data_IF_834308594088
#
_entry.id   IF_834308594088
#
_cell.length_a   1.000
_cell.length_b   1.000
_cell.length_c   1.000
_cell.angle_alpha   90.00
_cell.angle_beta   90.00
_cell.angle_gamma   90.00
#
_symmetry.space_group_name_H-M   'P 1'
#
loop_
_entity.id
_entity.type
_entity.pdbx_description
1 polymer ?
#
# COMPACT_ATOMS: atom_id res chain seq x y z
N UNK A 1 14.17 1.06 -22.98
CA UNK A 1 13.71 2.15 -22.77
C UNK A 1 13.36 2.36 -21.40
N UNK A 2 13.92 3.53 -20.60
CA UNK A 2 13.77 3.63 -19.68
C UNK A 2 12.62 3.62 -18.56
N UNK A 3 12.58 2.66 -17.85
CA UNK A 3 11.48 3.00 -16.32
C UNK A 3 11.62 4.04 -15.43
N UNK A 4 12.02 5.18 -15.96
CA UNK A 4 12.22 6.01 -14.50
C UNK A 4 11.02 6.76 -14.59
N UNK A 5 10.68 7.03 -13.66
CA UNK A 5 9.47 7.88 -13.16
C UNK A 5 9.61 9.46 -13.36
N UNK A 6 8.73 9.83 -13.92
CA UNK A 6 8.87 11.54 -14.34
C UNK A 6 9.78 12.36 -13.65
N UNK A 7 10.02 12.21 -12.03
CA UNK A 7 10.63 12.66 -11.12
C UNK A 7 11.76 11.76 -10.15
N UNK A 8 12.98 12.05 -10.83
CA UNK A 8 13.97 11.47 -10.18
C UNK A 8 14.51 11.52 -8.67
N UNK A 9 14.04 11.30 -7.79
CA UNK A 9 13.63 11.17 -6.39
C UNK A 9 14.92 10.59 -5.97
N UNK A 10 15.68 10.31 -5.23
CA UNK A 10 16.80 9.37 -4.15
C UNK A 10 15.71 8.94 -3.17
N UNK A 11 16.02 8.01 -3.08
CA UNK A 11 15.37 7.10 -1.84
C UNK A 11 15.34 7.68 -0.55
N UNK A 12 16.54 8.33 -0.34
CA UNK A 12 16.91 9.37 0.88
C UNK A 12 16.02 10.43 1.51
N UNK A 13 15.62 10.65 -0.16
CA UNK A 13 14.74 12.12 0.47
C UNK A 13 12.74 11.50 0.59
N UNK A 14 12.65 10.65 0.19
CA UNK A 14 11.36 9.87 0.43
C UNK A 14 10.99 9.40 1.44
N UNK A 15 12.36 8.83 1.86
CA UNK A 15 12.54 8.07 3.46
C UNK A 15 11.85 9.04 4.34
N UNK A 16 12.98 10.57 4.33
CA UNK A 16 12.73 11.31 5.21
C UNK A 16 11.46 11.92 5.32
N UNK A 17 10.41 12.19 3.87
CA UNK A 17 9.11 12.84 3.77
C UNK A 17 7.99 11.16 4.79
N UNK A 18 8.39 10.20 4.72
CA UNK A 18 7.74 9.21 4.64
C UNK A 18 7.94 9.24 6.56
N UNK A 19 8.99 9.30 6.53
CA UNK A 19 9.14 9.30 8.36
C UNK A 19 8.54 10.57 9.72
N UNK A 20 8.54 11.93 8.54
CA UNK A 20 8.33 12.84 8.86
C UNK A 20 6.21 12.91 9.03
N UNK A 21 5.84 12.31 8.25
CA UNK A 21 4.55 12.05 7.78
C UNK A 21 3.76 11.25 8.70
N UNK A 22 4.50 10.03 8.95
CA UNK A 22 4.54 9.52 9.86
C UNK A 22 4.28 9.34 11.26
N UNK A 23 4.81 10.29 11.48
CA UNK A 23 5.50 10.28 12.70
C UNK A 23 4.20 12.10 13.33
N UNK A 24 3.52 12.89 12.33
CA UNK A 24 2.20 13.37 12.14
C UNK A 24 0.98 12.74 12.42
N UNK A 25 1.38 11.89 11.65
CA UNK A 25 0.01 10.75 11.71
C UNK A 25 -0.05 10.42 12.91
N UNK A 26 0.81 9.56 13.52
CA UNK A 26 1.07 8.90 14.96
C UNK A 26 0.54 9.99 16.13
N UNK A 27 1.19 11.32 16.17
CA UNK A 27 0.88 12.32 17.21
C UNK A 27 -0.62 12.87 16.84
N UNK A 28 -1.15 12.29 15.83
CA UNK A 28 -2.67 13.29 15.47
C UNK A 28 -3.55 11.98 15.15
N UNK A 29 -3.13 10.77 16.13
CA UNK A 29 -3.92 9.76 16.11
C UNK A 29 -4.56 9.05 14.49
N UNK A 30 -3.82 9.46 13.46
CA UNK A 30 -4.18 9.34 12.35
C UNK A 30 -3.90 7.96 11.60
N UNK A 31 -3.40 6.83 12.30
CA UNK A 31 -3.29 5.66 12.04
C UNK A 31 -4.31 4.90 12.45
N UNK A 32 -4.43 3.33 11.54
CA UNK A 32 -3.37 2.90 10.47
C UNK A 32 -3.13 3.64 9.06
N UNK A 33 -2.76 3.80 8.44
CA UNK A 33 -2.17 4.21 6.92
C UNK A 33 -2.38 3.11 6.21
N UNK A 34 -2.83 3.24 5.01
CA UNK A 34 -2.35 2.02 3.71
C UNK A 34 -1.80 3.55 2.42
N UNK A 35 -0.74 3.27 2.59
CA UNK A 35 0.26 3.85 1.30
C UNK A 35 0.14 3.48 0.36
N UNK A 36 -0.32 4.03 -0.95
CA UNK A 36 -0.55 3.58 -2.33
C UNK A 36 0.72 4.10 -2.99
N UNK A 37 1.88 3.01 -3.63
CA UNK A 37 2.97 3.51 -4.09
C UNK A 37 2.96 2.30 -5.54
N UNK A 38 1.68 2.38 -6.04
CA UNK A 38 1.62 2.04 -7.37
C UNK A 38 2.57 1.29 -8.35
N UNK A 39 3.78 0.58 -7.38
CA UNK A 39 4.66 -0.15 -8.07
C UNK A 39 5.65 -1.39 -6.95
N UNK A 40 5.72 -2.09 -7.12
CA UNK A 40 6.03 -3.25 -6.52
C UNK A 40 7.58 -3.14 -5.68
N UNK A 41 8.72 -3.23 -6.68
CA UNK A 41 9.70 -2.62 -6.19
C UNK A 41 10.03 -1.24 -5.09
N UNK A 42 9.16 -0.04 -5.39
CA UNK A 42 8.89 1.21 -4.78
C UNK A 42 8.11 0.46 -3.39
N UNK A 43 7.14 -0.14 -3.40
CA UNK A 43 7.02 -0.84 -1.85
C UNK A 43 7.54 -1.27 -1.09
N UNK A 44 8.59 -2.21 -1.42
CA UNK A 44 9.35 -2.96 -1.06
C UNK A 44 10.86 -1.85 -0.09
N UNK A 45 11.49 -0.63 -1.68
CA UNK A 45 12.54 0.09 -1.08
C UNK A 45 11.89 1.12 -0.12
N UNK A 46 10.94 1.97 -0.37
CA UNK A 46 9.84 2.63 0.90
C UNK A 46 10.04 1.73 2.06
N UNK A 47 9.51 0.86 2.18
CA UNK A 47 9.32 -0.28 3.49
C UNK A 47 10.90 0.25 4.13
N UNK A 48 11.66 -0.37 3.55
CA UNK A 48 13.10 -0.62 3.86
C UNK A 48 13.64 0.48 4.52
N UNK A 49 13.37 1.49 3.19
CA UNK A 49 13.84 2.98 3.59
C UNK A 49 14.01 3.49 5.04
N UNK A 50 12.78 2.93 5.46
CA UNK A 50 11.86 3.53 6.90
C UNK A 50 13.01 3.24 7.89
N UNK A 51 13.85 1.96 7.78
CA UNK A 51 15.11 2.00 8.84
C UNK A 51 14.87 1.50 9.84
N UNK A 52 15.49 2.64 11.31
CA UNK A 52 14.34 1.63 12.37
C UNK A 52 13.58 2.23 12.77
N UNK A 53 12.58 3.16 12.44
CA UNK A 53 11.33 3.82 12.69
C UNK A 53 10.41 2.60 13.34
N UNK A 54 9.90 2.68 14.92
CA UNK A 54 9.33 1.59 15.47
C UNK A 54 7.75 2.36 15.29
N UNK A 55 6.76 1.98 15.07
CA UNK A 55 5.67 2.13 14.97
C UNK A 55 4.58 1.42 15.95
N UNK A 56 5.23 0.47 16.57
CA UNK A 56 4.77 -0.58 17.93
C UNK A 56 5.22 -0.08 18.97
N UNK A 57 4.31 -0.23 20.23
CA UNK A 57 4.84 -0.36 21.45
C UNK A 57 5.24 -1.44 21.66
N UNK A 58 6.06 -1.76 22.98
CA UNK A 58 7.09 -2.87 23.12
C UNK A 58 6.28 -3.95 23.47
N UNK A 59 4.86 -3.91 23.91
CA UNK A 59 4.04 -5.38 24.23
C UNK A 59 3.16 -5.38 23.14
N UNK A 60 3.04 -4.82 21.54
CA UNK A 60 2.37 -4.91 20.71
C UNK A 60 3.43 -5.77 19.95
N UNK A 61 4.21 -5.63 19.97
CA UNK A 61 5.87 -6.68 19.69
C UNK A 61 5.83 -7.87 19.46
N UNK A 62 6.03 -8.17 21.31
CA UNK A 62 5.18 -9.27 21.39
C UNK A 62 4.43 -10.36 20.64
N UNK A 63 3.31 -9.71 20.35
CA UNK A 63 2.00 -10.21 19.98
C UNK A 63 2.57 -10.55 18.43
N UNK A 64 3.38 -9.58 17.62
CA UNK A 64 3.75 -10.41 16.33
C UNK A 64 4.78 -11.22 16.06
N UNK A 65 5.57 -11.30 17.22
CA UNK A 65 6.62 -12.17 17.93
C UNK A 65 5.89 -13.41 17.73
N UNK A 66 4.83 -13.48 18.29
CA UNK A 66 4.51 -15.04 18.82
C UNK A 66 3.16 -15.12 17.19
N UNK A 67 2.93 -14.41 16.66
CA UNK A 67 2.20 -14.93 15.31
C UNK A 67 2.76 -14.93 14.23
N UNK A 68 4.60 -14.33 14.43
CA UNK A 68 5.77 -14.99 13.58
C UNK A 68 6.30 -16.62 13.83
N UNK A 69 5.45 -16.86 15.22
CA UNK A 69 5.67 -18.47 15.53
C UNK A 69 5.06 -19.46 14.93
N UNK A 70 3.56 -18.94 14.33
CA UNK A 70 3.05 -19.67 13.38
C UNK A 70 3.37 -20.83 12.94
N UNK A 71 3.74 -21.66 12.72
CA UNK A 71 3.45 -23.19 12.85
C UNK A 71 3.16 -24.20 11.58
N UNK A 72 2.86 -23.20 10.78
CA UNK A 72 2.07 -23.47 8.64
C UNK A 72 3.36 -23.63 8.23
N UNK A 73 4.48 -22.85 7.62
CA UNK A 73 5.59 -22.96 6.98
C UNK A 73 6.47 -24.17 7.51
N UNK A 74 6.75 -25.43 6.62
CA UNK A 74 7.92 -26.28 6.73
C UNK A 74 8.97 -25.80 6.69
N UNK A 75 10.31 -26.52 7.36
CA UNK A 75 11.52 -25.34 8.02
C UNK A 75 12.35 -24.98 7.40
N UNK A 76 12.17 -25.08 5.87
CA UNK A 76 13.23 -24.73 5.01
C UNK A 76 12.21 -22.91 4.45
N UNK A 77 11.00 -23.17 4.41
CA UNK A 77 10.61 -21.92 4.00
C UNK A 77 10.44 -20.96 4.79
N UNK A 78 10.65 -20.87 5.90
CA UNK A 78 10.88 -20.56 7.16
C UNK A 78 12.11 -19.40 6.77
N UNK A 79 13.06 -19.52 6.32
CA UNK A 79 14.83 -18.97 6.31
C UNK A 79 14.62 -18.57 4.40
N UNK A 80 13.72 -18.50 3.98
CA UNK A 80 13.07 -17.50 2.57
C UNK A 80 13.61 -15.76 3.14
N UNK A 81 14.13 -15.39 2.13
CA UNK A 81 14.71 -14.11 2.50
C UNK A 81 13.73 -13.23 2.81
N UNK A 82 12.45 -13.20 2.21
CA UNK A 82 11.41 -12.58 1.66
C UNK A 82 10.50 -12.49 3.34
N UNK A 83 10.77 -14.01 3.67
CA UNK A 83 9.45 -14.08 4.82
C UNK A 83 10.84 -13.67 6.35
N UNK A 84 11.76 -13.44 6.10
CA UNK A 84 12.78 -12.85 7.17
C UNK A 84 13.04 -11.20 7.07
N UNK A 85 12.28 -10.80 6.09
CA UNK A 85 12.48 -9.45 5.86
C UNK A 85 11.03 -8.68 6.03
N UNK A 86 9.85 -9.13 6.12
CA UNK A 86 8.37 -8.94 6.10
C UNK A 86 8.73 -9.25 7.36
N UNK A 87 8.85 -10.20 8.23
CA UNK A 87 8.97 -10.46 9.76
C UNK A 87 9.67 -9.31 10.46
N UNK A 88 10.92 -8.91 10.05
CA UNK A 88 11.32 -7.51 10.42
C UNK A 88 10.64 -6.65 10.56
N UNK A 89 10.00 -6.19 9.07
CA UNK A 89 8.89 -5.03 8.87
C UNK A 89 7.82 -5.03 9.78
N UNK A 90 7.13 -6.30 9.98
CA UNK A 90 5.76 -6.24 11.10
C UNK A 90 6.03 -6.33 12.48
N UNK A 91 7.35 -6.64 12.66
CA UNK A 91 7.75 -6.73 14.38
C UNK A 91 7.70 -4.90 14.23
N UNK A 92 7.65 -4.15 13.62
CA UNK A 92 8.22 -2.45 13.48
C UNK A 92 6.41 -2.14 13.47
N UNK A 93 5.72 -2.50 12.83
CA UNK A 93 4.49 -2.40 12.39
C UNK A 93 4.31 -1.89 11.48
N UNK A 94 5.36 -2.53 10.08
CA UNK A 94 5.40 -1.73 8.73
C UNK A 94 5.29 -3.38 7.93
N UNK A 95 3.79 -3.37 6.84
CA UNK A 95 3.61 -3.87 6.26
C UNK A 95 3.21 -3.84 4.47
N UNK A 96 3.89 -4.91 4.15
CA UNK A 96 4.07 -4.53 2.53
C UNK A 96 2.94 -5.47 1.85
N UNK A 97 2.37 -4.89 0.67
CA UNK A 97 1.07 -5.33 -0.07
C UNK A 97 1.13 -5.43 -1.35
N UNK A 98 1.96 -6.55 -2.42
CA UNK A 98 1.52 -6.62 -3.68
C UNK A 98 1.89 -8.31 -4.44
N UNK A 99 1.92 -8.08 -5.36
CA UNK A 99 1.20 -9.79 -6.30
C UNK A 99 2.80 -9.88 -6.05
N UNK A 100 3.69 -9.31 -5.90
CA UNK A 100 5.14 -10.16 -5.74
C UNK A 100 5.44 -10.99 -4.19
N UNK A 101 4.55 -10.19 -2.98
CA UNK A 101 4.91 -11.16 -1.90
C UNK A 101 3.93 -12.38 -1.96
N UNK A 102 4.67 -13.12 -1.42
CA UNK A 102 3.93 -14.57 -1.32
C UNK A 102 2.58 -14.46 -0.43
N UNK A 103 1.88 -15.54 -1.01
CA UNK A 103 0.30 -15.54 -0.62
C UNK A 103 -0.28 -15.54 1.22
N UNK A 104 0.96 -16.43 1.88
CA UNK A 104 0.80 -16.32 3.13
C UNK A 104 1.40 -15.42 3.97
N UNK A 105 2.11 -14.54 3.42
CA UNK A 105 2.61 -13.54 3.61
C UNK A 105 1.59 -12.16 4.09
N UNK A 106 1.05 -12.37 2.71
CA UNK A 106 -0.29 -11.11 2.68
C UNK A 106 -1.52 -11.54 3.68
N UNK A 107 -1.89 -12.99 3.80
CA UNK A 107 -2.65 -13.32 4.54
C UNK A 107 -2.46 -12.83 6.36
N UNK A 108 -1.16 -12.63 6.64
CA UNK A 108 -0.90 -12.41 7.59
C UNK A 108 -0.41 -11.10 8.03
N UNK A 109 -0.24 -9.92 6.67
CA UNK A 109 -0.11 -8.44 6.86
C UNK A 109 -1.42 -8.26 6.93
N UNK A 110 -2.58 -8.79 6.24
CA UNK A 110 -3.82 -8.57 6.32
C UNK A 110 -4.96 -8.54 7.57
N UNK A 111 -4.14 -9.81 8.34
CA UNK A 111 -4.97 -9.94 9.45
C UNK A 111 -4.32 -9.21 10.74
N UNK A 112 -2.74 -9.00 10.65
CA UNK A 112 -1.75 -7.87 11.44
C UNK A 112 -2.64 -6.37 11.11
N UNK A 113 -2.93 -6.10 9.96
CA UNK A 113 -3.68 -5.08 9.89
C UNK A 113 -4.64 -4.56 10.11
N UNK A 114 -5.39 -5.74 9.93
CA UNK A 114 -7.13 -6.04 10.87
C UNK A 114 -7.07 -6.37 12.02
N UNK A 115 -5.96 -6.64 12.74
CA UNK A 115 -5.78 -6.32 14.22
C UNK A 115 -5.04 -5.14 14.59
N UNK A 116 -4.90 -3.95 13.78
CA UNK A 116 -4.40 -2.58 14.02
C UNK A 116 -2.51 -2.86 14.70
N UNK A 117 -1.78 -4.22 14.45
CA UNK A 117 -0.61 -4.17 14.44
C UNK A 117 0.49 -3.54 13.46
N UNK A 118 -0.35 -3.55 11.99
CA UNK A 118 0.61 -2.53 11.27
C UNK A 118 -0.28 -1.45 11.22
N UNK A 119 0.93 -0.56 11.15
CA UNK A 119 -0.11 0.81 10.98
C UNK A 119 0.66 2.12 10.18
N UNK A 120 1.33 1.59 9.05
CA UNK A 120 1.47 1.37 8.22
C UNK A 120 1.80 0.42 7.03
N UNK A 121 0.94 0.18 6.02
CA UNK A 121 0.82 -0.87 4.73
C UNK A 121 1.56 0.24 3.31
N UNK A 122 2.07 -0.07 2.90
CA UNK A 122 2.70 0.48 1.59
C UNK A 122 2.43 -0.89 0.84
N UNK A 123 1.28 -0.53 -0.25
CA UNK A 123 0.57 -1.44 -1.01
C UNK A 123 0.27 -0.63 -2.46
N UNK A 124 0.29 -2.00 -3.58
CA UNK A 124 -0.34 -1.22 -4.65
C UNK A 124 -1.84 -1.27 -5.01
N UNK A 125 -2.45 -0.74 -6.07
CA UNK A 125 -3.74 -0.60 -6.08
C UNK A 125 -4.69 -2.09 -6.55
N UNK A 126 -4.04 -3.09 -6.79
CA UNK A 126 -4.72 -4.65 -6.14
C UNK A 126 -4.89 -4.57 -4.82
N UNK A 127 -4.56 -3.79 -3.88
CA UNK A 127 -5.02 -3.95 -2.49
C UNK A 127 -6.50 -3.47 -2.28
N UNK A 128 -6.84 -2.36 -3.45
CA UNK A 128 -8.25 -1.93 -3.26
C UNK A 128 -9.08 -2.76 -3.63
N UNK A 129 -8.39 -3.91 -4.28
CA UNK A 129 -9.52 -4.58 -5.03
C UNK A 129 -9.51 -5.88 -4.45
N UNK A 130 -10.38 -5.90 -3.48
CA UNK A 130 -11.20 -7.30 -2.80
C UNK A 130 -10.69 -7.79 -1.36
N UNK A 131 -10.66 -6.86 -1.05
CA UNK A 131 -10.15 -6.70 1.05
C UNK A 131 -10.83 -5.60 1.41
N UNK A 132 -11.61 -6.29 2.29
CA UNK A 132 -12.46 -5.35 3.19
C UNK A 132 -11.85 -4.75 4.52
N UNK A 133 -10.98 -4.03 4.03
CA UNK A 133 -9.54 -3.34 5.24
C UNK A 133 -9.30 -2.26 5.39
N UNK A 134 -10.58 -1.09 5.91
CA UNK A 134 -9.84 0.12 5.58
C UNK A 134 -9.21 0.46 7.06
N UNK A 135 -8.95 1.78 6.47
CA UNK A 135 -7.77 2.28 7.31
C UNK A 135 -8.23 3.53 7.77
N UNK A 136 -7.56 4.46 8.58
CA UNK A 136 -8.38 5.49 9.09
C UNK A 136 -7.65 6.30 8.11
N UNK A 137 -6.63 6.38 7.68
CA UNK A 137 -5.99 7.75 6.69
C UNK A 137 -5.56 6.12 5.50
N UNK A 138 -5.68 7.26 4.14
CA UNK A 138 -5.15 6.95 2.97
C UNK A 138 -4.02 7.60 2.54
N UNK A 139 -2.69 7.30 2.18
CA UNK A 139 -1.90 8.31 1.76
C UNK A 139 -1.20 7.82 0.18
N UNK A 140 -1.35 8.53 -0.65
CA UNK A 140 -0.82 8.48 -2.14
C UNK A 140 0.23 8.88 -2.59
N UNK A 141 1.92 7.71 -2.66
CA UNK A 141 3.05 8.28 -2.74
C UNK A 141 2.73 9.12 -4.60
N UNK A 142 2.42 8.54 -5.39
CA UNK A 142 2.08 9.44 -6.46
C UNK A 142 0.89 9.48 -6.98
N UNK A 143 0.19 10.20 -7.80
CA UNK A 143 -1.37 10.38 -8.69
C UNK A 143 -0.85 10.04 -10.07
N UNK A 144 0.23 9.31 -10.79
CA UNK A 144 0.58 8.79 -11.61
C UNK A 144 1.11 6.98 -11.37
N UNK A 145 0.33 6.66 -12.79
CA UNK A 145 1.21 5.16 -12.82
C UNK A 145 1.27 5.17 -14.10
N UNK A 146 2.37 3.77 -14.33
CA UNK A 146 2.47 3.15 -15.38
C UNK A 146 1.16 2.11 -15.64
N UNK A 147 1.10 1.66 -17.10
CA UNK A 147 0.19 1.44 -17.20
C UNK A 147 0.40 -0.12 -17.98
N UNK A 148 1.44 -0.02 -18.31
CA UNK A 148 2.45 -1.10 -19.03
C UNK A 148 2.87 -0.58 -20.40
N UNK A 149 1.62 0.31 -21.24
CA UNK A 149 2.00 1.43 -22.09
C UNK A 149 2.87 2.72 -22.09
N UNK A 150 2.52 3.62 -21.08
CA UNK A 150 3.15 4.70 -20.36
C UNK A 150 2.60 5.11 -19.17
N UNK A 151 3.27 6.00 -18.77
CA UNK A 151 2.54 6.81 -17.65
C UNK A 151 1.97 7.73 -17.60
N UNK A 152 0.65 7.62 -17.02
CA UNK A 152 -0.41 8.36 -17.01
C UNK A 152 -1.22 8.67 -15.35
N UNK A 153 -1.84 9.62 -15.60
CA UNK A 153 -2.26 9.77 -14.27
C UNK A 153 -3.78 8.93 -13.45
N UNK A 154 -4.02 8.95 -12.38
CA UNK A 154 -5.04 8.08 -11.80
C UNK A 154 -6.18 8.49 -12.46
N UNK A 155 -6.98 7.20 -13.02
CA UNK A 155 -8.60 7.64 -13.32
C UNK A 155 -9.34 7.54 -12.03
N UNK A 156 -10.55 8.60 -12.31
CA UNK A 156 -11.39 8.93 -11.12
C UNK A 156 -12.03 7.51 -10.55
N UNK A 157 -12.09 6.83 -10.93
CA UNK A 157 -12.36 5.43 -10.63
C UNK A 157 -11.27 4.74 -9.77
N UNK A 158 -10.48 5.00 -10.26
CA UNK A 158 -8.96 4.31 -9.61
C UNK A 158 -8.74 5.19 -8.10
N UNK A 159 -9.18 6.34 -8.25
CA UNK A 159 -8.54 7.33 -7.33
C UNK A 159 -10.34 6.97 -5.94
N UNK A 160 -11.45 7.19 -6.63
CA UNK A 160 -12.16 6.56 -5.64
C UNK A 160 -11.94 5.49 -5.36
N UNK A 161 -11.60 4.38 -5.66
CA UNK A 161 -11.40 3.00 -4.96
C UNK A 161 -10.47 3.08 -4.21
N UNK A 162 -9.29 3.57 -4.28
CA UNK A 162 -8.09 3.71 -3.56
C UNK A 162 -8.66 4.51 -1.74
N UNK A 163 -9.11 5.69 -2.43
CA UNK A 163 -9.67 6.62 -1.38
C UNK A 163 -10.44 6.52 -0.52
N UNK A 164 -11.53 5.62 -1.09
CA UNK A 164 -12.37 5.30 0.03
C UNK A 164 -12.33 4.05 0.99
N UNK A 165 -11.04 3.72 0.91
CA UNK A 165 -10.22 2.46 2.08
C UNK A 165 -9.78 3.71 3.07
N UNK A 166 -10.30 5.00 3.04
CA UNK A 166 -9.94 5.75 4.45
C UNK A 166 -11.54 5.72 4.77
N UNK A 167 -11.36 6.36 6.39
CA UNK A 167 -12.36 6.47 7.44
C UNK A 167 -12.87 4.27 7.64
N UNK A 168 -12.54 4.08 8.95
CA UNK A 168 -13.35 3.10 9.64
C UNK A 168 -14.57 2.98 10.03
N UNK A 169 -16.08 2.80 8.71
CA UNK A 169 -17.50 2.57 9.36
C UNK A 169 -17.60 2.24 10.99
N UNK A 170 -17.82 3.28 11.82
CA UNK A 170 -18.21 3.29 13.48
C UNK A 170 -17.19 3.15 13.71
N UNK A 171 -16.04 3.39 13.57
CA UNK A 171 -14.74 3.97 14.80
C UNK A 171 -14.24 5.10 14.03
N UNK A 172 -14.36 5.71 13.04
CA UNK A 172 -14.12 6.92 12.47
C UNK A 172 -14.86 8.02 12.32
N UNK A 173 -14.63 9.81 12.78
CA UNK A 173 -15.87 9.84 12.17
C UNK A 173 -15.46 10.35 10.52
N UNK A 174 -14.31 10.58 10.22
CA UNK A 174 -14.02 11.06 9.04
C UNK A 174 -12.81 10.53 8.52
N UNK A 175 -12.62 9.98 7.01
CA UNK A 175 -11.70 9.36 6.63
C UNK A 175 -10.68 10.51 5.98
N UNK A 176 -9.24 10.15 6.32
CA UNK A 176 -8.00 11.12 6.00
C UNK A 176 -7.75 10.23 4.65
N UNK A 177 -7.68 11.35 3.61
CA UNK A 177 -6.68 10.94 2.26
C UNK A 177 -5.81 12.09 2.10
N UNK A 178 -4.82 11.52 2.10
CA UNK A 178 -3.09 12.61 1.71
C UNK A 178 -2.28 12.12 0.44
N UNK A 179 -2.29 13.22 -0.51
CA UNK A 179 -1.51 13.20 -1.80
C UNK A 179 -0.03 13.88 -1.56
N UNK A 180 1.18 12.95 -1.39
CA UNK A 180 2.13 13.57 -1.36
C UNK A 180 2.64 14.15 -2.35
N UNK A 181 2.83 15.52 -2.54
CA UNK A 181 3.57 16.47 -3.40
C UNK A 181 5.38 16.32 -3.00
N UNK A 182 6.57 15.17 -3.78
CA UNK A 182 7.59 14.93 -4.09
C UNK A 182 7.87 16.18 -4.91
N UNK A 183 7.41 16.69 -6.21
CA UNK A 183 8.04 17.70 -7.07
C UNK A 183 7.00 18.85 -6.91
N UNK A 184 6.56 19.24 -8.23
CA UNK A 184 6.06 20.70 -8.25
C UNK A 184 4.49 20.07 -8.13
N UNK A 185 3.71 20.56 -7.25
CA UNK A 185 2.20 21.25 -6.78
C UNK A 185 1.65 20.65 -8.59
N UNK A 186 0.58 19.14 -8.68
CA UNK A 186 -0.24 18.80 -9.79
C UNK A 186 -0.72 20.20 -10.07
N UNK A 187 -1.53 20.41 -11.40
CA UNK A 187 -2.16 21.21 -11.81
C UNK A 187 -3.67 21.04 -11.19
N UNK A 188 -4.52 21.58 -10.96
CA UNK A 188 -5.66 22.23 -10.21
C UNK A 188 -6.87 21.32 -11.47
N UNK A 189 -6.33 21.52 -12.82
CA UNK A 189 -7.46 21.01 -13.49
C UNK A 189 -6.93 19.11 -13.65
N UNK A 190 -5.82 19.00 -13.37
CA UNK A 190 -5.85 17.49 -13.43
C UNK A 190 -5.96 17.04 -12.02
N UNK A 191 -5.94 17.75 -11.27
CA UNK A 191 -6.25 16.72 -9.38
C UNK A 191 -8.08 17.25 -9.90
N UNK A 192 -8.65 18.20 -10.29
CA UNK A 192 -10.15 17.95 -10.47
C UNK A 192 -10.70 16.79 -11.55
N UNK A 193 -10.02 17.05 -12.05
CA UNK A 193 -10.20 15.83 -13.10
C UNK A 193 -10.08 14.47 -12.39
N UNK A 194 -9.10 14.17 -11.97
CA UNK A 194 -9.12 12.80 -11.14
C UNK A 194 -9.97 12.78 -10.01
N UNK A 195 -10.28 13.90 -8.87
CA UNK A 195 -11.06 13.96 -7.51
C UNK A 195 -12.48 14.09 -7.47
N UNK A 196 -13.16 14.72 -8.74
CA UNK A 196 -14.14 14.92 -9.11
C UNK A 196 -14.64 14.33 -10.23
N UNK A 197 -13.85 13.98 -11.16
CA UNK A 197 -14.18 13.44 -12.58
C UNK A 197 -15.22 12.04 -12.38
N UNK A 198 -16.13 11.53 -13.60
CA UNK A 198 -17.10 10.80 -13.32
C UNK A 198 -16.02 9.50 -13.68
N UNK A 199 -16.21 7.89 -12.63
CA UNK A 199 -16.07 7.10 -13.12
C UNK A 199 -16.45 6.78 -14.63
N UNK A 200 -15.31 5.22 -15.56
CA UNK A 200 -15.52 5.05 -16.53
C UNK A 200 -16.74 4.77 -16.85
N UNK A 201 -17.93 3.72 -17.38
CA UNK A 201 -18.87 3.52 -17.71
C UNK A 201 -18.51 2.13 -17.89
N UNK A 202 -19.34 1.04 -17.38
CA UNK A 202 -19.56 -0.36 -17.30
C UNK A 202 -19.35 -0.59 -18.34
N UNK A 203 -18.28 -1.06 -19.96
CA UNK A 203 -18.16 -1.78 -20.62
C UNK A 203 -18.06 -2.93 -20.51
N UNK A 204 -18.48 -3.88 -21.62
CA UNK A 204 -18.52 -5.63 -21.75
C UNK A 204 -17.18 -5.42 -21.96
N UNK A 205 -16.73 -6.94 -21.30
CA UNK A 205 -15.15 -7.60 -21.79
C UNK A 205 -15.25 -9.00 -22.28
N UNK A 206 -16.83 -9.38 -22.57
CA UNK A 206 -17.21 -10.56 -23.22
C UNK A 206 -16.59 -10.93 -24.89
N UNK A 207 -15.43 -11.50 -24.51
CA UNK A 207 -14.51 -11.74 -25.68
C UNK A 207 -14.78 -14.06 -26.23
N UNK A 208 -15.57 -13.73 -27.06
CA UNK A 208 -15.41 -15.56 -27.62
C UNK A 208 -13.70 -15.66 -28.28
N UNK A 209 -13.25 -16.79 -27.08
CA UNK A 209 -12.27 -17.15 -27.72
C UNK A 209 -12.38 -18.90 -27.43
N UNK A 210 -11.44 -19.32 -28.72
CA UNK A 210 -11.48 -20.36 -28.54
C UNK A 210 -10.36 -21.57 -27.33
N UNK A 211 -11.22 -22.42 -27.09
CA UNK A 211 -10.46 -23.09 -25.72
C UNK A 211 -9.97 -23.77 -26.53
N UNK A 212 -8.42 -24.36 -26.68
CA UNK A 212 -7.73 -25.24 -27.35
C UNK A 212 -7.61 -26.77 -26.94
N UNK A 213 -8.08 -26.63 -25.39
CA UNK A 213 -8.26 -27.80 -24.22
C UNK A 213 -9.86 -28.27 -24.60
N UNK A 214 -10.83 -27.89 -25.33
CA UNK A 214 -11.93 -27.95 -25.30
C UNK A 214 -11.84 -29.71 -26.40
N UNK A 215 -12.56 -30.67 -25.52
CA UNK A 215 -12.63 -31.74 -26.70
C UNK A 215 -13.95 -31.47 -27.92
#
# INVERSE_FOLDING_TARGET
MSLTSPYPHSSFQDAGLWRSLLRVLQSRDLLPVVAFTLSRGRCDEQAAALGSLELLPAPERSRVFLLRSLQRLKGSDRNLPQVLQVSELLQRGIGVHHSGVLPILKEVVEMLFSQGLVKVLFATETFAMGVNMPARTVAFDSIRKHDGSGWRDLLPGEYVQMSGRAGRRGLDATGTVIILCKGPVPDMADLHRMLMGRPAPLCSQFRLSHCPHCP
#
